data_IF_602664912883
#
_entry.id   IF_602664912883
#
_cell.length_a   1.000
_cell.length_b   1.000
_cell.length_c   1.000
_cell.angle_alpha   90.00
_cell.angle_beta   90.00
_cell.angle_gamma   90.00
#
_symmetry.space_group_name_H-M   'P 1'
#
loop_
_entity.id
_entity.type
_entity.pdbx_description
1 polymer ?
#
# COMPACT_ATOMS: atom_id res chain seq x y z
N UNK A 1 -9.90 -5.01 -22.84
CA UNK A 1 -9.43 -4.82 -21.81
C UNK A 1 -8.08 -4.15 -21.14
N UNK A 2 -8.06 -2.74 -20.49
CA UNK A 2 -7.07 -1.98 -20.56
C UNK A 2 -6.02 -2.58 -19.23
N UNK A 3 -5.45 -2.16 -18.61
CA UNK A 3 -4.46 -2.69 -17.97
C UNK A 3 -5.29 -2.35 -15.86
N UNK A 4 -5.81 -0.97 -15.74
CA UNK A 4 -6.89 -1.18 -15.14
C UNK A 4 -7.89 -2.36 -14.75
N UNK A 5 -8.71 -2.72 -15.94
CA UNK A 5 -9.67 -3.63 -15.86
C UNK A 5 -8.89 -4.61 -15.63
N UNK A 6 -7.53 -5.28 -16.38
CA UNK A 6 -6.61 -6.76 -15.68
C UNK A 6 -6.29 -6.54 -14.07
N UNK A 7 -5.91 -5.46 -13.60
CA UNK A 7 -5.70 -5.03 -12.58
C UNK A 7 -6.37 -5.96 -11.77
N UNK A 8 -8.18 -4.75 -11.76
CA UNK A 8 -9.13 -4.97 -10.99
C UNK A 8 -9.18 -6.50 -10.83
N UNK A 9 -9.29 -6.96 -12.42
CA UNK A 9 -10.11 -8.75 -11.92
C UNK A 9 -9.25 -9.54 -11.73
N UNK A 10 -7.68 -9.00 -11.36
CA UNK A 10 -6.67 -9.88 -11.12
C UNK A 10 -7.36 -9.80 -9.17
N UNK A 11 -7.56 -8.81 -8.89
CA UNK A 11 -8.05 -8.49 -7.62
C UNK A 11 -9.72 -9.12 -7.02
N UNK A 12 -9.88 -9.10 -8.03
CA UNK A 12 -11.54 -10.17 -7.46
C UNK A 12 -11.05 -11.79 -7.07
N UNK A 13 -10.24 -12.12 -8.37
CA UNK A 13 -9.61 -13.71 -8.16
C UNK A 13 -8.46 -13.78 -7.03
N UNK A 14 -7.87 -12.81 -6.70
CA UNK A 14 -7.03 -12.94 -5.48
C UNK A 14 -7.95 -12.85 -4.03
N UNK A 15 -8.97 -12.08 -4.05
CA UNK A 15 -10.18 -11.66 -3.17
C UNK A 15 -10.93 -13.21 -2.85
N UNK A 16 -11.78 -13.78 -4.02
CA UNK A 16 -12.35 -15.54 -3.73
C UNK A 16 -11.57 -16.36 -3.51
N UNK A 17 -9.93 -16.61 -3.53
CA UNK A 17 -8.82 -17.15 -3.02
C UNK A 17 -8.32 -16.85 -1.97
N UNK A 18 -8.61 -15.97 -1.07
CA UNK A 18 -7.83 -15.17 -0.46
C UNK A 18 -7.02 -16.05 0.62
N UNK A 19 -6.17 -16.31 1.18
CA UNK A 19 -5.85 -16.86 2.46
C UNK A 19 -5.53 -15.77 3.80
N UNK A 20 -6.86 -15.50 4.91
CA UNK A 20 -6.34 -14.90 5.40
C UNK A 20 -5.04 -14.97 6.23
N UNK A 21 -5.01 -16.46 6.78
CA UNK A 21 -3.48 -16.74 7.87
C UNK A 21 -2.36 -16.42 7.14
N UNK A 22 -2.46 -16.21 5.79
CA UNK A 22 -1.08 -16.01 4.98
C UNK A 22 -0.71 -13.94 5.41
N UNK A 23 -2.22 -13.41 5.12
CA UNK A 23 -2.15 -12.29 5.23
C UNK A 23 -2.01 -11.60 6.91
N UNK A 24 -1.87 -12.34 7.69
CA UNK A 24 -1.89 -12.05 9.25
C UNK A 24 -0.39 -12.58 9.19
N UNK A 25 0.07 -13.46 8.94
CA UNK A 25 1.67 -13.38 9.08
C UNK A 25 2.29 -12.52 8.17
N UNK A 26 2.21 -12.58 6.94
CA UNK A 26 2.72 -11.27 6.02
C UNK A 26 2.62 -9.98 6.43
N UNK A 27 1.05 -9.65 7.19
CA UNK A 27 1.32 -8.31 8.13
C UNK A 27 2.27 -8.52 9.19
N UNK A 28 2.02 -8.83 10.30
CA UNK A 28 2.64 -9.27 10.98
C UNK A 28 4.44 -8.89 10.88
N UNK A 29 4.99 -9.61 9.47
CA UNK A 29 6.05 -9.28 9.87
C UNK A 29 6.32 -8.35 8.70
N UNK A 30 5.58 -7.89 7.76
CA UNK A 30 5.85 -5.92 7.06
C UNK A 30 5.82 -5.21 8.83
N UNK A 31 4.67 -5.33 9.51
CA UNK A 31 4.58 -4.30 10.60
C UNK A 31 6.11 -4.40 11.43
N UNK A 32 6.30 -5.78 11.57
CA UNK A 32 7.61 -5.47 12.17
C UNK A 32 8.92 -5.50 11.79
N UNK A 33 9.00 -5.12 10.08
CA UNK A 33 10.13 -4.78 9.39
C UNK A 33 10.03 -3.12 9.50
N UNK A 34 8.55 -2.88 9.21
CA UNK A 34 8.89 -1.12 9.39
C UNK A 34 9.03 -0.64 10.65
N UNK A 35 8.55 -1.46 12.08
CA UNK A 35 8.99 -0.91 13.76
C UNK A 35 10.23 -0.68 13.20
N UNK A 36 11.14 -1.94 13.17
CA UNK A 36 12.75 -2.22 13.06
C UNK A 36 13.21 -0.95 12.42
N UNK A 37 12.80 -0.61 10.77
CA UNK A 37 13.51 0.50 10.28
C UNK A 37 12.94 1.56 11.06
N UNK A 38 12.22 1.86 11.68
CA UNK A 38 11.86 3.49 12.23
C UNK A 38 12.51 3.70 13.80
N UNK A 39 12.25 2.59 14.71
CA UNK A 39 13.28 2.17 15.95
C UNK A 39 14.96 2.19 15.78
N UNK A 40 15.49 2.41 14.59
CA UNK A 40 17.51 1.91 14.17
C UNK A 40 17.37 2.99 13.01
N UNK A 41 16.38 4.28 12.96
CA UNK A 41 16.61 5.68 11.95
C UNK A 41 17.17 4.68 10.94
N UNK A 42 16.92 3.84 10.39
CA UNK A 42 17.16 3.26 8.96
C UNK A 42 16.20 4.36 7.81
N UNK A 43 15.72 5.52 8.33
CA UNK A 43 15.11 6.20 6.93
C UNK A 43 15.17 7.66 7.81
N UNK A 44 16.17 8.59 6.73
CA UNK A 44 16.62 9.17 7.04
C UNK A 44 15.32 10.68 6.91
N UNK A 45 14.66 10.46 6.19
CA UNK A 45 13.85 11.45 5.63
C UNK A 45 12.47 11.11 6.23
N UNK A 46 12.11 12.55 6.89
CA UNK A 46 11.07 13.08 7.86
C UNK A 46 9.86 12.93 7.09
N UNK A 47 9.50 12.85 6.14
CA UNK A 47 8.28 12.74 5.52
C UNK A 47 7.91 11.24 5.18
N UNK A 48 8.92 10.45 4.55
CA UNK A 48 9.05 8.68 4.93
C UNK A 48 8.79 8.27 6.17
N UNK A 49 9.82 8.86 7.15
CA UNK A 49 9.22 8.62 8.99
C UNK A 49 7.49 8.41 8.89
N UNK A 50 6.97 9.60 8.44
CA UNK A 50 5.75 10.08 8.91
C UNK A 50 4.64 8.75 7.83
N UNK A 51 4.96 9.01 6.48
CA UNK A 51 4.07 7.82 5.79
C UNK A 51 4.13 6.22 6.57
N UNK A 52 5.37 5.88 6.96
CA UNK A 52 5.73 4.30 7.19
C UNK A 52 5.05 4.83 8.49
N UNK A 53 4.60 5.13 9.60
CA UNK A 53 4.15 5.69 10.82
C UNK A 53 2.46 5.48 10.56
N UNK A 54 2.23 6.37 9.55
CA UNK A 54 1.23 6.39 9.21
C UNK A 54 0.41 4.52 8.43
N UNK A 55 1.17 3.84 7.50
CA UNK A 55 0.77 2.09 7.47
C UNK A 55 0.80 1.88 8.53
N UNK A 56 1.55 1.58 9.66
CA UNK A 56 1.80 1.03 11.17
C UNK A 56 0.23 1.26 12.25
N UNK A 57 0.26 2.68 11.59
CA UNK A 57 -1.55 3.13 12.50
C UNK A 57 -2.40 2.33 11.65
N UNK A 58 -2.56 2.67 9.57
CA UNK A 58 -3.98 1.98 9.23
C UNK A 58 -3.79 0.08 9.68
N UNK A 59 -2.83 -0.05 9.68
CA UNK A 59 -2.34 -1.89 9.90
C UNK A 59 -2.95 -2.02 11.50
N UNK A 60 -2.96 -1.11 12.00
CA UNK A 60 -3.44 -1.46 13.61
C UNK A 60 -5.05 -1.28 14.10
N UNK A 61 -5.63 -0.97 12.87
CA UNK A 61 -6.64 -0.65 12.79
C UNK A 61 -8.06 -1.67 11.87
N UNK A 62 -7.47 -1.11 10.78
CA UNK A 62 -8.45 -2.24 10.27
C UNK A 62 -7.97 -2.87 8.56
N UNK A 63 -6.54 -2.66 8.58
CA UNK A 63 -6.26 -3.33 7.19
C UNK A 63 -5.20 -4.55 7.68
N UNK A 64 -5.12 -5.37 6.97
CA UNK A 64 -3.64 -6.27 6.63
C UNK A 64 -2.62 -5.42 6.02
N UNK A 65 -1.60 -5.44 6.71
CA UNK A 65 -0.18 -4.65 5.80
C UNK A 65 0.53 -5.57 4.96
N UNK A 66 0.71 -5.50 3.80
CA UNK A 66 1.39 -6.52 2.97
C UNK A 66 2.92 -5.38 2.16
N UNK A 67 3.75 -5.94 2.21
CA UNK A 67 4.68 -5.43 1.60
C UNK A 67 4.54 -6.43 -0.12
N UNK A 68 4.67 -5.49 -0.90
CA UNK A 68 4.46 -5.80 -2.65
C UNK A 68 6.27 -5.55 -3.19
N UNK A 69 6.68 -5.70 -4.18
CA UNK A 69 7.67 -5.07 -4.81
C UNK A 69 8.11 -3.70 -4.76
N UNK A 70 9.14 -3.40 -4.86
CA UNK A 70 10.01 -2.39 -5.08
C UNK A 70 9.25 -1.03 -4.24
N UNK A 71 9.55 -1.25 -3.14
CA UNK A 71 8.97 0.01 -2.12
C UNK A 71 7.23 0.00 -1.93
N UNK A 72 6.36 -1.17 -2.34
CA UNK A 72 5.08 -0.77 -2.37
C UNK A 72 4.28 -1.60 -1.46
N UNK A 73 3.62 -0.87 -1.16
CA UNK A 73 2.90 -1.20 0.39
C UNK A 73 1.54 -1.88 0.24
N UNK A 74 0.82 -2.73 0.69
CA UNK A 74 -0.85 -2.95 -0.04
C UNK A 74 -1.31 -2.97 1.23
N UNK A 75 -2.16 -2.10 1.71
CA UNK A 75 -3.43 -1.98 2.61
C UNK A 75 -4.77 -2.80 2.14
N UNK A 76 -4.84 -3.80 2.55
CA UNK A 76 -6.31 -4.79 2.30
C UNK A 76 -7.02 -4.81 3.34
N UNK A 77 -8.18 -4.15 3.60
CA UNK A 77 -9.14 -4.44 4.59
C UNK A 77 -9.82 -5.86 4.83
N UNK A 78 -9.22 -5.95 6.33
CA UNK A 78 -9.69 -7.29 7.22
C UNK A 78 -10.71 -8.24 6.73
N UNK A 79 -12.15 -7.40 6.34
CA UNK A 79 -13.00 -8.22 5.62
C UNK A 79 -12.77 -8.54 3.58
N UNK A 80 -11.42 -7.99 2.88
CA UNK A 80 -10.91 -8.49 2.08
C UNK A 80 -11.67 -7.52 1.05
N UNK A 81 -12.57 -6.76 1.03
CA UNK A 81 -13.05 -6.45 0.13
C UNK A 81 -12.80 -5.30 -0.54
N UNK A 82 -11.90 -4.79 -0.12
CA UNK A 82 -10.90 -3.35 -0.34
C UNK A 82 -9.46 -3.67 -0.28
N UNK A 83 -8.43 -2.92 -1.45
CA UNK A 83 -7.26 -2.63 -1.35
C UNK A 83 -6.68 -1.77 -1.62
N UNK A 84 -5.80 -1.04 -1.31
CA UNK A 84 -5.39 0.17 -1.58
C UNK A 84 -3.53 -0.14 -1.80
N UNK A 85 -2.87 -0.08 -2.92
CA UNK A 85 -1.99 -0.38 -2.83
C UNK A 85 -0.63 1.13 -3.40
N UNK A 86 -0.12 1.56 -2.70
CA UNK A 86 0.76 2.54 -2.45
C UNK A 86 2.21 2.49 -2.30
N UNK A 87 2.68 3.81 -2.29
CA UNK A 87 4.54 4.06 -2.51
C UNK A 87 5.00 6.01 -1.58
N UNK A 88 5.75 5.64 -1.33
CA UNK A 88 6.68 6.77 -1.07
C UNK A 88 7.52 7.16 -2.74
N UNK A 89 7.22 7.97 -3.44
CA UNK A 89 8.32 7.91 -4.14
C UNK A 89 9.54 9.56 -4.21
N UNK A 90 10.44 9.26 -4.11
CA UNK A 90 11.78 10.57 -4.08
C UNK A 90 12.17 10.40 -5.32
N UNK A 91 11.84 9.63 -6.42
CA UNK A 91 12.84 9.39 -7.70
C UNK A 91 11.00 10.44 -8.65
N UNK A 92 10.63 11.30 -8.56
CA UNK A 92 9.65 11.93 -9.89
C UNK A 92 10.41 11.90 -10.72
N UNK A 93 10.07 12.27 -11.82
CA UNK A 93 10.45 11.79 -13.34
C UNK A 93 10.18 13.56 -13.36
N UNK A 94 11.31 14.42 -14.49
CA UNK A 94 10.84 15.87 -14.59
C UNK A 94 9.28 15.72 -15.63
N UNK A 95 9.08 15.09 -16.13
CA UNK A 95 7.66 14.76 -16.66
C UNK A 95 6.50 15.34 -15.49
N UNK A 96 6.55 14.23 -14.93
CA UNK A 96 5.61 14.12 -13.14
C UNK A 96 5.81 15.31 -12.56
N UNK A 97 7.00 15.83 -12.49
CA UNK A 97 7.33 17.27 -11.99
C UNK A 97 6.68 18.39 -12.41
N UNK A 98 7.04 19.03 -13.77
CA UNK A 98 5.81 19.90 -14.19
C UNK A 98 4.74 19.90 -14.12
N UNK A 99 3.64 18.38 -13.81
CA UNK A 99 2.76 18.36 -13.39
C UNK A 99 2.04 19.00 -12.37
N UNK A 100 3.12 18.48 -11.42
CA UNK A 100 2.76 18.36 -9.66
C UNK A 100 3.29 19.52 -9.34
N UNK A 101 3.38 20.65 -10.43
CA UNK A 101 4.37 22.28 -9.59
C UNK A 101 5.67 21.81 -9.10
N UNK A 102 6.43 21.07 -9.23
CA UNK A 102 8.30 20.76 -8.87
C UNK A 102 7.95 20.31 -7.34
N UNK A 103 6.90 19.12 -7.32
CA UNK A 103 7.20 18.50 -5.57
C UNK A 103 8.20 17.65 -6.60
N UNK A 104 9.34 17.10 -5.05
CA UNK A 104 10.34 16.22 -5.41
C UNK A 104 10.12 15.21 -4.66
N UNK A 105 9.19 15.26 -3.92
CA UNK A 105 8.65 13.59 -2.79
C UNK A 105 7.40 13.53 -3.20
N UNK A 106 6.16 12.35 -2.99
CA UNK A 106 5.06 12.45 -3.36
C UNK A 106 4.83 10.85 -2.34
N UNK A 107 3.56 10.93 -2.42
CA UNK A 107 2.84 9.47 -2.45
C UNK A 107 2.11 9.21 -2.97
N UNK A 108 2.18 8.21 -3.93
CA UNK A 108 1.44 7.81 -4.98
C UNK A 108 0.54 6.63 -4.79
N UNK A 109 -0.34 6.75 -4.76
CA UNK A 109 -1.59 5.31 -5.16
C UNK A 109 -1.54 4.92 -6.11
N UNK A 110 -1.15 3.36 -6.52
CA UNK A 110 -1.00 3.24 -7.76
C UNK A 110 -2.03 2.67 -7.79
N UNK A 111 -3.07 1.66 -7.07
CA UNK A 111 -4.29 1.11 -7.47
C UNK A 111 -5.25 1.22 -5.92
N UNK A 112 -6.94 1.56 -6.53
CA UNK A 112 -7.52 1.35 -5.45
C UNK A 112 -8.53 0.65 -5.96
N UNK A 113 -8.90 -0.94 -5.19
CA UNK A 113 -9.98 -1.42 -5.84
C UNK A 113 -10.56 -2.09 -4.64
N UNK A 114 -12.02 -1.79 -4.37
CA UNK A 114 -13.29 -2.66 -3.87
C UNK A 114 -13.98 -3.61 -4.95
N UNK A 115 -14.34 -4.39 -4.09
CA UNK A 115 -15.19 -5.50 -4.43
C UNK A 115 -16.66 -4.82 -4.43
N UNK A 116 -17.20 -4.30 -5.60
CA UNK A 116 -18.68 -3.65 -5.50
C UNK A 116 -19.66 -4.45 -5.53
N UNK A 117 -19.53 -5.61 -4.83
CA UNK A 117 -20.91 -5.95 -3.95
C UNK A 117 -21.61 -4.81 -2.68
N UNK A 118 -22.14 -3.56 -3.46
CA UNK A 118 -22.86 -2.61 -2.91
C UNK A 118 -23.85 -3.12 -2.72
N UNK A 119 -24.13 -3.33 -1.21
CA UNK A 119 -25.04 -3.31 -0.31
C UNK A 119 -26.24 -3.29 -1.26
N UNK A 120 -26.90 -4.36 -1.13
CA UNK A 120 -28.73 -4.41 -1.40
C UNK A 120 -29.64 -4.08 -0.60
#
# INVERSE_FOLDING_TARGET
MNQSELAHKAFLELVKNFNIEHAKIGSTNTRNFLKNLLQNNLVDNKKQKLYLKWLLKMSGKEFYLLQMADGVFMLLNQNVKSAATCRYCTTITDATKRILNNYNELIEIIDLHSDLALKK
#
